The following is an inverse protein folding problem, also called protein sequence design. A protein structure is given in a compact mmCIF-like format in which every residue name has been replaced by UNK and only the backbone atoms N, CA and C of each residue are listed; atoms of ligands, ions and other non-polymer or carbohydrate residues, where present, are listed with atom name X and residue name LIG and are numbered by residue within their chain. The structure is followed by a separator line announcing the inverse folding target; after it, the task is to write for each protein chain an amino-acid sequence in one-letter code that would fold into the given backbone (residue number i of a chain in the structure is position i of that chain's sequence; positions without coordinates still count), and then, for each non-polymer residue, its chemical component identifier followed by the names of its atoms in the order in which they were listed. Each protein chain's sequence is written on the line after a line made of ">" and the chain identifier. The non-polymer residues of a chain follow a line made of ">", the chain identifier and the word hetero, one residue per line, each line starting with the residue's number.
data_IF_217592289510
#
_entry.id   IF_217592289510
#
_cell.length_a   1.000
_cell.length_b   1.000
_cell.length_c   1.000
_cell.angle_alpha   90.00
_cell.angle_beta   90.00
_cell.angle_gamma   90.00
#
_symmetry.space_group_name_H-M   'P 1'
#
loop_
_entity.id
_entity.type
_entity.pdbx_description
1 polymer ?
#
# COMPACT_ATOMS: atom_id res chain seq x y z
N UNK A 1 43.25 9.19 17.31
CA UNK A 1 42.82 8.76 18.75
C UNK A 1 41.54 7.73 18.59
N UNK A 2 41.20 6.84 19.67
CA UNK A 2 40.21 5.41 18.85
C UNK A 2 39.21 5.21 20.34
N UNK A 3 38.11 4.97 20.37
CA UNK A 3 37.23 4.18 20.86
C UNK A 3 37.06 2.89 20.34
N UNK A 4 36.04 2.20 21.46
CA UNK A 4 35.98 0.73 21.05
C UNK A 4 35.06 0.61 19.76
N UNK A 5 35.34 -0.10 18.93
CA UNK A 5 34.39 0.03 17.64
C UNK A 5 32.90 -0.79 18.47
N UNK A 6 32.65 -1.26 19.15
CA UNK A 6 32.10 -2.44 19.58
C UNK A 6 30.40 -1.64 20.26
N UNK A 7 29.31 -1.75 19.81
CA UNK A 7 28.14 -0.96 19.97
C UNK A 7 28.19 -1.23 21.69
N UNK A 8 27.55 -0.09 22.48
CA UNK A 8 27.30 -0.02 23.70
C UNK A 8 28.40 0.08 24.86
N UNK A 9 29.71 -0.34 24.12
CA UNK A 9 31.11 0.13 24.92
C UNK A 9 31.73 1.21 25.12
N UNK A 10 31.58 1.74 26.34
CA UNK A 10 32.44 3.05 27.02
C UNK A 10 33.57 3.26 27.06
N UNK A 11 34.17 2.11 26.52
CA UNK A 11 35.81 1.96 27.06
C UNK A 11 36.52 3.34 25.61
N UNK A 12 37.35 4.00 25.96
CA UNK A 12 38.08 5.20 25.48
C UNK A 12 39.51 5.07 25.76
N UNK A 13 40.02 5.05 24.87
CA UNK A 13 41.46 4.87 24.48
C UNK A 13 42.54 6.03 25.65
N UNK A 14 41.67 7.81 25.19
CA UNK A 14 42.00 9.44 26.21
C UNK A 14 42.03 8.97 27.65
N UNK A 15 41.25 7.92 28.16
CA UNK A 15 40.52 8.03 29.66
C UNK A 15 42.00 7.29 30.60
N UNK A 16 42.80 6.95 29.55
CA UNK A 16 43.96 6.20 30.05
C UNK A 16 43.81 4.85 31.22
N UNK A 17 41.96 4.41 31.18
CA UNK A 17 42.11 3.15 32.62
C UNK A 17 43.25 2.43 32.27
N UNK A 18 43.70 1.70 33.41
CA UNK A 18 44.73 0.86 34.19
C UNK A 18 43.88 -0.35 33.22
N UNK A 19 45.23 -1.33 32.48
CA UNK A 19 44.86 -2.59 32.21
C UNK A 19 43.84 -2.72 30.78
N UNK A 20 43.10 -1.79 30.30
CA UNK A 20 42.47 -1.47 28.97
C UNK A 20 43.90 -1.61 27.52
N UNK A 21 43.27 -2.72 26.95
CA UNK A 21 44.44 -2.61 25.57
C UNK A 21 43.04 -2.62 24.80
N UNK A 22 43.94 -2.15 23.43
CA UNK A 22 42.95 -1.71 22.05
C UNK A 22 43.49 -2.92 21.27
N UNK A 23 43.00 -3.68 20.16
CA UNK A 23 43.55 -4.77 19.44
C UNK A 23 42.80 -4.15 17.76
N UNK A 24 43.31 -4.21 16.81
CA UNK A 24 42.64 -3.69 15.77
C UNK A 24 42.15 -4.71 14.63
N UNK A 25 41.58 -4.67 14.12
CA UNK A 25 40.50 -5.73 13.27
C UNK A 25 41.65 -6.47 12.39
N UNK A 26 41.88 -7.65 12.18
CA UNK A 26 42.45 -8.70 11.66
C UNK A 26 42.25 -8.54 9.98
N UNK A 27 43.50 -8.15 9.34
CA UNK A 27 42.99 -7.95 8.20
C UNK A 27 43.13 -9.05 6.88
N UNK A 28 42.92 -10.20 7.36
CA UNK A 28 43.03 -11.46 7.02
C UNK A 28 41.06 -11.44 6.62
N UNK A 29 40.38 -11.68 5.20
CA UNK A 29 39.49 -11.51 5.02
C UNK A 29 38.14 -12.54 6.17
N UNK A 30 38.67 -13.88 6.52
CA UNK A 30 37.97 -14.97 6.89
C UNK A 30 37.58 -14.24 8.35
N UNK A 31 39.08 -13.90 8.94
CA UNK A 31 39.02 -13.10 10.35
C UNK A 31 37.73 -12.10 10.42
N UNK A 32 38.04 -11.49 9.31
CA UNK A 32 37.71 -9.72 9.62
C UNK A 32 36.34 -10.30 9.66
N UNK A 33 36.01 -11.04 8.54
CA UNK A 33 33.98 -11.64 8.37
C UNK A 33 33.53 -12.02 9.78
N UNK A 34 34.34 -12.58 10.54
CA UNK A 34 33.62 -13.57 11.61
C UNK A 34 33.46 -11.95 13.02
N UNK A 35 34.86 -11.61 12.97
CA UNK A 35 34.58 -10.25 13.86
C UNK A 35 33.88 -9.25 13.65
N UNK A 36 32.76 -8.84 12.25
CA UNK A 36 32.05 -8.31 11.83
C UNK A 36 30.24 -8.71 12.00
N UNK A 37 30.50 -10.26 11.83
CA UNK A 37 29.15 -10.88 12.32
C UNK A 37 29.07 -10.82 14.22
N UNK A 38 29.96 -10.73 14.44
CA UNK A 38 30.00 -11.13 16.39
C UNK A 38 29.92 -9.36 16.68
N UNK A 39 30.42 -8.78 15.97
CA UNK A 39 30.25 -6.99 16.63
C UNK A 39 28.56 -6.51 16.13
N UNK A 40 28.30 -7.06 15.06
CA UNK A 40 26.77 -6.68 14.97
C UNK A 40 26.12 -5.54 14.83
N UNK A 41 27.13 -4.27 14.07
CA UNK A 41 26.67 -2.93 13.58
C UNK A 41 26.34 -2.84 12.35
N UNK A 42 25.13 -2.38 12.45
CA UNK A 42 24.22 -2.05 10.91
C UNK A 42 24.52 -1.34 10.20
N UNK A 43 24.95 -1.57 8.74
CA UNK A 43 25.78 -0.50 8.11
C UNK A 43 26.75 -0.42 8.43
N UNK A 44 27.92 -0.94 8.71
CA UNK A 44 29.37 -0.93 9.11
C UNK A 44 30.56 -1.05 8.76
N UNK A 45 31.29 -0.47 7.78
CA UNK A 45 32.41 -1.46 7.22
C UNK A 45 33.63 -0.72 7.65
N UNK A 46 34.26 -1.41 8.63
CA UNK A 46 35.40 -0.82 8.48
C UNK A 46 36.39 -0.34 8.06
N UNK A 47 36.85 0.92 7.82
CA UNK A 47 37.54 1.29 7.29
C UNK A 47 39.30 0.57 7.14
N UNK A 48 39.42 -0.26 6.45
CA UNK A 48 40.60 -1.23 6.05
C UNK A 48 41.94 -0.19 5.78
N UNK A 49 42.26 1.00 5.49
CA UNK A 49 43.43 1.98 5.32
C UNK A 49 43.63 2.94 6.60
N UNK A 50 42.69 2.95 7.42
CA UNK A 50 42.66 3.69 8.67
C UNK A 50 42.34 2.86 9.86
N UNK A 51 43.96 3.00 11.22
CA UNK A 51 43.98 3.04 12.03
C UNK A 51 43.04 3.16 13.25
N UNK A 52 41.94 3.45 12.90
CA UNK A 52 41.28 4.03 13.38
C UNK A 52 39.85 2.95 14.71
N UNK A 53 39.83 1.98 13.67
CA UNK A 53 38.85 0.77 14.38
C UNK A 53 39.61 -0.21 15.15
N UNK A 54 38.96 0.17 16.60
CA UNK A 54 39.67 -1.02 17.42
C UNK A 54 38.81 -1.65 18.77
N UNK A 55 39.29 -2.48 18.87
CA UNK A 55 38.11 -3.37 20.04
C UNK A 55 39.13 -3.67 21.11
N UNK A 56 38.48 -2.91 22.11
CA UNK A 56 39.14 -3.09 23.66
C UNK A 56 38.90 -4.50 24.43
N UNK A 57 39.78 -5.19 24.93
CA UNK A 57 40.24 -6.59 25.54
C UNK A 57 38.94 -6.76 26.62
N UNK A 58 38.19 -6.13 26.66
CA UNK A 58 36.73 -6.87 27.69
C UNK A 58 35.82 -7.29 26.45
N UNK A 59 36.34 -7.54 25.01
CA UNK A 59 35.49 -8.05 24.49
C UNK A 59 35.94 -9.81 24.52
N UNK A 60 37.06 -10.07 24.95
CA UNK A 60 37.82 -11.34 24.63
C UNK A 60 38.17 -11.86 25.89
N UNK A 61 38.24 -13.12 26.01
CA UNK A 61 38.91 -14.29 26.66
C UNK A 61 39.55 -14.10 27.72
N UNK A 62 40.37 -14.22 28.53
CA UNK A 62 41.71 -14.11 29.50
C UNK A 62 42.49 -15.25 28.46
N UNK A 63 42.23 -16.13 28.08
CA UNK A 63 42.55 -17.13 27.33
C UNK A 63 42.90 -16.98 26.27
N UNK A 64 42.06 -16.00 25.32
CA UNK A 64 42.39 -15.61 24.02
C UNK A 64 43.91 -14.56 24.14
N UNK A 65 44.36 -14.61 24.84
CA UNK A 65 45.91 -13.64 25.13
C UNK A 65 46.81 -14.49 25.00
N UNK A 66 48.13 -13.78 24.09
CA UNK A 66 49.06 -14.16 24.60
C UNK A 66 49.83 -13.08 25.23
N UNK A 67 51.13 -13.46 26.37
CA UNK A 67 51.57 -12.48 26.86
C UNK A 67 53.10 -11.99 25.75
N UNK A 68 53.39 -10.78 25.91
CA UNK A 68 54.45 -10.71 24.87
C UNK A 68 54.86 -9.81 25.59
N UNK A 69 56.65 -9.27 25.09
CA UNK A 69 57.48 -8.35 25.86
C UNK A 69 56.97 -7.18 25.89
N UNK A 70 55.94 -6.54 25.55
CA UNK A 70 55.81 -4.92 25.64
C UNK A 70 53.79 -4.88 25.97
N UNK A 71 53.18 -5.65 25.37
CA UNK A 71 52.09 -5.33 25.25
C UNK A 71 51.66 -7.29 25.15
N UNK A 72 50.20 -7.41 25.71
CA UNK A 72 49.58 -8.74 25.38
C UNK A 72 48.95 -8.42 23.73
N UNK A 73 48.92 -9.66 23.06
CA UNK A 73 48.34 -10.01 21.65
C UNK A 73 47.07 -10.94 21.58
N UNK A 74 46.09 -10.53 21.12
CA UNK A 74 45.17 -11.79 20.74
C UNK A 74 45.92 -12.77 19.71
N UNK A 75 45.63 -14.05 19.96
CA UNK A 75 45.98 -15.30 19.38
C UNK A 75 45.26 -15.34 18.05
N UNK A 76 45.96 -16.16 16.72
CA UNK A 76 45.34 -16.16 15.83
C UNK A 76 43.86 -16.61 15.17
N UNK A 77 42.95 -16.04 14.70
CA UNK A 77 42.13 -16.72 14.53
C UNK A 77 40.38 -16.62 15.59
N UNK A 78 40.98 -15.71 16.70
CA UNK A 78 40.24 -15.56 17.47
C UNK A 78 38.99 -14.18 17.48
N UNK A 79 38.16 -14.44 18.08
CA UNK A 79 36.70 -13.30 17.53
C UNK A 79 36.49 -12.82 18.90
N UNK A 80 36.11 -11.38 18.60
CA UNK A 80 34.78 -11.16 19.94
C UNK A 80 33.91 -12.19 20.56
N UNK A 81 34.33 -12.52 22.03
CA UNK A 81 33.04 -13.52 22.19
C UNK A 81 32.20 -12.81 23.77
N UNK A 82 32.50 -12.13 24.02
CA UNK A 82 32.07 -11.41 25.60
C UNK A 82 31.52 -10.05 25.24
N UNK A 83 30.06 -10.05 25.30
CA UNK A 83 29.37 -8.86 25.24
C UNK A 83 28.52 -8.80 26.38
N UNK A 84 28.77 -8.00 27.37
CA UNK A 84 28.22 -8.19 28.81
C UNK A 84 27.40 -7.14 28.33
N UNK A 85 27.36 -5.71 27.93
CA UNK A 85 27.04 -4.63 27.51
C UNK A 85 25.70 -4.75 26.80
N UNK A 86 25.00 -6.02 26.12
CA UNK A 86 24.54 -5.86 25.22
C UNK A 86 23.26 -6.50 26.41
N UNK A 87 21.85 -5.82 25.67
CA UNK A 87 20.74 -6.71 26.22
C UNK A 87 20.89 -8.03 25.59
N UNK A 88 20.36 -9.07 26.53
CA UNK A 88 20.25 -10.49 26.29
C UNK A 88 19.76 -11.20 25.25
N UNK A 89 18.51 -10.39 24.35
CA UNK A 89 18.65 -10.92 22.83
C UNK A 89 19.30 -10.61 22.18
N UNK A 90 20.25 -9.66 22.22
CA UNK A 90 21.23 -9.45 21.47
C UNK A 90 22.52 -9.74 21.16
N UNK A 91 22.84 -10.81 22.46
CA UNK A 91 24.18 -11.60 22.63
C UNK A 91 23.92 -12.65 21.75
N UNK A 92 25.01 -13.25 21.40
CA UNK A 92 25.17 -13.98 20.53
C UNK A 92 24.92 -15.22 21.15
N UNK A 93 23.98 -16.31 20.43
CA UNK A 93 23.94 -17.46 21.44
C UNK A 93 24.45 -18.53 20.58
N UNK A 94 25.76 -18.61 21.54
CA UNK A 94 26.21 -20.14 21.40
C UNK A 94 25.11 -21.65 20.59
N UNK A 95 25.19 -21.07 19.48
CA UNK A 95 24.03 -22.77 18.72
C UNK A 95 24.68 -23.79 19.04
N UNK A 96 23.82 -24.70 19.92
CA UNK A 96 23.68 -25.97 20.97
C UNK A 96 24.21 -26.47 19.57
N UNK A 97 25.01 -27.67 18.98
CA UNK A 97 25.09 -28.28 17.99
C UNK A 97 23.76 -29.09 18.13
N UNK A 98 23.39 -29.04 17.14
CA UNK A 98 21.99 -30.56 16.34
C UNK A 98 22.56 -31.60 16.84
N UNK A 99 21.77 -32.33 17.36
CA UNK A 99 22.28 -33.90 17.49
C UNK A 99 21.59 -34.60 15.98
N UNK A 100 22.76 -35.61 15.63
CA UNK A 100 22.10 -36.36 13.77
C UNK A 100 20.59 -36.90 14.04
N UNK A 101 20.36 -36.81 15.40
CA UNK A 101 19.20 -37.81 15.29
C UNK A 101 17.68 -37.00 15.33
N UNK A 102 18.23 -35.60 15.31
CA UNK A 102 16.62 -34.74 14.58
C UNK A 102 16.56 -34.44 13.23
N UNK A 103 17.57 -35.11 12.47
CA UNK A 103 17.37 -34.69 10.92
C UNK A 103 16.32 -35.85 10.49
N UNK A 104 16.76 -37.12 11.22
CA UNK A 104 15.96 -38.39 10.67
C UNK A 104 14.10 -38.21 10.91
N UNK A 105 13.91 -37.63 12.08
CA UNK A 105 12.71 -37.70 12.29
C UNK A 105 11.62 -36.64 11.76
N UNK A 106 12.29 -35.92 10.75
CA UNK A 106 11.17 -35.16 9.79
C UNK A 106 11.78 -35.63 8.46
N UNK A 107 11.94 -37.04 7.67
CA UNK A 107 12.33 -37.52 6.52
C UNK A 107 10.59 -38.69 6.39
N UNK A 108 10.27 -38.80 7.53
CA UNK A 108 8.69 -39.59 7.31
C UNK A 108 7.55 -39.31 8.05
N UNK A 109 7.21 -38.64 7.09
CA UNK A 109 5.43 -38.69 7.23
C UNK A 109 4.87 -38.93 5.87
N UNK A 110 4.18 -40.27 6.13
CA UNK A 110 3.69 -40.77 4.91
C UNK A 110 2.57 -40.06 4.45
N UNK A 111 1.96 -40.09 3.16
CA UNK A 111 0.93 -39.30 2.42
C UNK A 111 -0.25 -40.39 2.61
N UNK A 112 -0.82 -39.47 3.21
CA UNK A 112 -2.56 -39.71 2.86
C UNK A 112 -3.98 -39.69 2.02
N UNK A 113 -3.96 -40.46 1.63
CA UNK A 113 -4.90 -40.61 0.38
C UNK A 113 -6.09 -40.26 0.96
N UNK A 114 -6.93 -39.29 -0.28
CA UNK A 114 -8.52 -39.49 0.09
C UNK A 114 -9.19 -39.87 -0.97
N UNK A 115 -9.62 -40.79 -0.58
CA UNK A 115 -10.91 -41.58 -1.66
C UNK A 115 -12.39 -40.96 -2.00
N UNK A 116 -12.85 -40.67 -3.23
CA UNK A 116 -13.76 -40.28 -3.32
C UNK A 116 -15.05 -41.05 -3.11
N UNK A 117 -16.31 -40.03 -2.97
CA UNK A 117 -17.52 -40.46 -2.84
C UNK A 117 -18.43 -38.84 -3.16
N UNK A 118 -19.21 -38.76 -3.94
CA UNK A 118 -20.24 -38.02 -3.94
C UNK A 118 -21.13 -38.39 -4.00
N UNK A 119 -22.34 -36.92 -2.99
CA UNK A 119 -23.57 -37.07 -3.39
C UNK A 119 -24.32 -35.61 -2.89
N UNK A 120 -24.53 -34.70 -3.58
CA UNK A 120 -25.91 -33.95 -3.83
C UNK A 120 -26.06 -32.87 -3.21
N UNK A 121 -26.07 -31.78 -2.69
CA UNK A 121 -27.10 -30.79 -2.71
C UNK A 121 -26.64 -29.39 -3.43
N UNK A 122 -27.77 -28.98 -4.34
CA UNK A 122 -27.61 -28.27 -5.42
C UNK A 122 -28.38 -27.05 -4.44
N UNK A 123 -27.84 -25.73 -4.09
CA UNK A 123 -28.18 -24.18 -3.87
C UNK A 123 -27.45 -23.43 -4.52
N UNK A 124 -28.28 -22.68 -5.29
CA UNK A 124 -28.34 -21.50 -6.16
C UNK A 124 -28.09 -20.48 -5.05
N UNK A 125 -26.81 -19.88 -5.84
CA UNK A 125 -26.48 -18.34 -4.70
C UNK A 125 -27.01 -17.39 -5.61
N UNK A 126 -27.89 -16.83 -4.99
CA UNK A 126 -28.56 -15.49 -5.50
C UNK A 126 -27.49 -14.38 -5.20
N UNK A 127 -26.88 -13.38 -6.20
CA UNK A 127 -26.14 -12.44 -6.17
C UNK A 127 -26.87 -11.51 -5.14
N UNK A 128 -26.04 -10.13 -3.99
CA UNK A 128 -27.51 -9.58 -3.92
C UNK A 128 -26.92 -8.44 -4.73
N UNK A 129 -28.40 -7.37 -4.79
CA UNK A 129 -28.53 -6.56 -5.65
C UNK A 129 -27.87 -5.40 -5.70
N UNK A 130 -26.95 -4.54 -6.18
CA UNK A 130 -26.39 -2.93 -6.10
C UNK A 130 -27.14 -1.82 -5.54
N UNK A 131 -26.98 -1.40 -4.40
CA UNK A 131 -26.97 -0.33 -3.89
C UNK A 131 -26.91 0.73 -4.80
N UNK A 132 -27.95 1.10 -5.17
CA UNK A 132 -27.59 2.74 -6.34
C UNK A 132 -27.96 3.88 -5.54
N UNK A 133 -27.09 4.78 -5.19
CA UNK A 133 -27.04 6.18 -5.18
C UNK A 133 -28.06 7.00 -5.59
N UNK A 134 -28.96 7.32 -4.46
CA UNK A 134 -29.52 8.47 -4.80
C UNK A 134 -29.04 9.44 -5.23
N UNK A 135 -29.23 10.32 -6.26
CA UNK A 135 -29.08 11.66 -6.74
C UNK A 135 -29.64 12.43 -5.87
N UNK A 136 -28.99 13.67 -5.82
CA UNK A 136 -29.64 15.13 -4.94
C UNK A 136 -30.58 15.51 -5.97
N UNK A 137 -31.45 15.90 -5.01
CA UNK A 137 -32.43 16.64 -4.94
C UNK A 137 -32.36 17.92 -3.88
N UNK A 138 -32.29 18.92 -4.24
CA UNK A 138 -32.75 19.77 -3.75
C UNK A 138 -33.54 20.28 -2.62
N UNK A 139 -33.37 20.52 -1.43
CA UNK A 139 -34.14 21.15 -0.42
C UNK A 139 -35.14 22.34 -0.29
N UNK A 140 -36.01 22.61 -1.31
CA UNK A 140 -36.91 23.91 -1.00
C UNK A 140 -37.53 23.77 0.37
N UNK A 141 -37.94 25.22 0.75
CA UNK A 141 -38.72 24.97 2.00
C UNK A 141 -39.81 25.20 2.93
N UNK A 142 -40.41 24.21 3.01
CA UNK A 142 -41.98 24.43 2.55
C UNK A 142 -42.45 25.55 4.03
N UNK A 143 -43.52 26.27 3.22
CA UNK A 143 -43.70 27.08 3.74
C UNK A 143 -45.10 26.99 4.54
N UNK A 144 -45.58 28.08 5.70
CA UNK A 144 -46.09 27.58 6.63
C UNK A 144 -47.73 26.92 6.56
N UNK A 145 -48.29 26.37 6.35
CA UNK A 145 -49.75 25.92 6.16
C UNK A 145 -50.41 26.12 7.51
N UNK A 146 -50.94 27.05 7.50
CA UNK A 146 -52.40 27.39 7.94
C UNK A 146 -53.23 25.99 8.60
N UNK A 147 -54.24 26.00 9.94
CA UNK A 147 -55.08 25.28 9.95
C UNK A 147 -56.45 26.36 10.47
N UNK A 148 -56.73 26.62 9.33
CA UNK A 148 -58.24 26.81 9.53
C UNK A 148 -59.07 25.90 9.10
N UNK A 149 -60.27 25.49 8.98
CA UNK A 149 -61.73 25.36 8.82
C UNK A 149 -61.53 23.61 8.05
N UNK A 150 -62.16 23.06 8.90
CA UNK A 150 -62.59 21.98 8.30
C UNK A 150 -63.61 21.40 9.43
N UNK A 151 -65.02 21.64 9.54
CA UNK A 151 -66.19 21.53 9.85
C UNK A 151 -67.48 21.99 9.65
N UNK A 152 -67.96 22.53 8.23
CA UNK A 152 -68.95 22.94 8.07
C UNK A 152 -70.12 21.18 8.09
N UNK A 153 -70.97 21.19 8.95
CA UNK A 153 -72.03 19.94 9.20
C UNK A 153 -72.87 20.08 7.46
N UNK A 154 -73.09 18.83 7.14
CA UNK A 154 -73.44 18.31 6.25
C UNK A 154 -74.89 17.88 6.72
N UNK A 155 -76.27 18.46 6.66
CA UNK A 155 -77.43 17.98 7.06
C UNK A 155 -77.91 16.87 6.03
N UNK A 156 -77.83 15.89 6.57
CA UNK A 156 -79.12 14.60 5.56
C UNK A 156 -80.05 14.68 6.62
N UNK A 157 -81.32 14.67 6.78
CA UNK A 157 -82.58 13.81 7.50
C UNK A 157 -82.77 12.60 6.41
N UNK A 158 -82.94 11.78 7.24
CA UNK A 158 -84.07 10.49 6.29
C UNK A 158 -85.17 10.34 7.60
N UNK A 159 -86.52 10.46 7.45
CA UNK A 159 -87.47 10.30 8.15
C UNK A 159 -87.55 8.84 7.95
N UNK A 160 -88.26 8.22 9.49
CA UNK A 160 -88.71 7.30 9.57
C UNK A 160 -89.68 7.72 10.81
N UNK A 161 -90.90 6.97 11.08
CA UNK A 161 -92.06 7.24 12.23
C UNK A 161 -92.06 7.21 13.55
N UNK A 162 -93.12 7.68 14.08
CA UNK A 162 -92.99 7.49 15.81
C UNK A 162 -93.36 6.46 16.11
N UNK A 163 -92.41 5.26 16.78
CA UNK A 163 -93.02 4.51 17.53
C UNK A 163 -92.86 4.82 19.22
N UNK A 164 -93.65 4.74 20.06
CA UNK A 164 -94.24 5.30 21.47
C UNK A 164 -93.15 4.06 22.55
N UNK A 165 -92.18 4.48 22.85
CA UNK A 165 -91.55 3.73 23.50
C UNK A 165 -92.44 3.65 25.19
N UNK A 166 -92.48 2.27 25.95
CA UNK A 166 -93.21 2.40 26.94
C UNK A 166 -92.85 3.16 28.35
N UNK A 167 -93.35 3.19 29.23
CA UNK A 167 -92.81 4.10 30.33
C UNK A 167 -91.81 3.50 31.28
N UNK A 168 -90.47 3.09 30.98
CA UNK A 168 -89.36 3.07 31.71
C UNK A 168 -88.70 4.05 32.52
N UNK A 169 -88.89 4.22 33.98
CA UNK A 169 -88.35 4.50 35.06
C UNK A 169 -87.33 6.08 34.95
N UNK A 170 -86.98 6.87 35.22
CA UNK A 170 -86.42 8.39 35.05
C UNK A 170 -85.57 8.30 35.76
N UNK A 171 -85.24 6.76 36.84
CA UNK A 171 -84.57 6.96 37.53
C UNK A 171 -83.36 6.47 37.07
N UNK A 172 -83.09 5.38 36.76
CA UNK A 172 -82.12 4.30 36.36
C UNK A 172 -80.91 4.42 35.33
N UNK A 173 -81.48 5.41 34.27
CA UNK A 173 -80.68 5.60 33.17
C UNK A 173 -80.02 7.44 33.29
N UNK A 174 -80.18 7.96 34.42
CA UNK A 174 -79.29 8.92 34.58
C UNK A 174 -77.89 8.80 35.41
N UNK A 175 -78.01 7.38 36.27
CA UNK A 175 -76.81 6.88 37.18
C UNK A 175 -75.83 6.36 35.86
N UNK A 176 -75.94 5.90 34.79
CA UNK A 176 -75.46 4.83 34.10
C UNK A 176 -74.29 6.00 33.40
N UNK A 177 -75.56 6.76 32.39
CA UNK A 177 -75.03 8.15 31.77
C UNK A 177 -74.29 8.51 32.58
N UNK A 178 -74.38 8.97 34.03
CA UNK A 178 -73.46 9.84 34.82
C UNK A 178 -72.50 9.24 35.08
N UNK A 179 -72.07 7.45 35.07
CA UNK A 179 -70.99 6.40 35.19
C UNK A 179 -70.32 6.87 34.41
N UNK A 180 -70.61 6.50 32.86
CA UNK A 180 -70.15 6.72 31.38
C UNK A 180 -69.73 8.07 31.52
N UNK A 181 -70.11 8.78 31.60
CA UNK A 181 -69.75 10.25 31.54
C UNK A 181 -68.59 10.41 32.32
N UNK A 182 -68.50 10.01 33.68
CA UNK A 182 -67.33 10.36 34.38
C UNK A 182 -66.48 9.47 34.16
N UNK A 183 -66.01 8.13 33.67
CA UNK A 183 -65.11 7.15 32.76
C UNK A 183 -64.45 7.85 31.54
N UNK A 184 -65.46 8.72 30.86
CA UNK A 184 -65.21 9.66 29.10
C UNK A 184 -64.41 10.82 29.83
N UNK A 185 -64.74 11.44 31.27
CA UNK A 185 -63.96 12.49 31.77
C UNK A 185 -62.36 12.30 32.40
N UNK A 186 -62.57 11.22 32.85
CA UNK A 186 -60.99 10.56 33.28
C UNK A 186 -60.10 10.22 32.16
N UNK A 187 -60.62 9.51 30.69
CA UNK A 187 -59.53 9.21 29.72
C UNK A 187 -59.90 10.85 29.02
N UNK A 188 -60.56 11.47 29.07
CA UNK A 188 -60.13 13.12 28.46
C UNK A 188 -59.04 14.00 29.10
N UNK A 189 -59.26 13.37 30.86
CA UNK A 189 -57.98 13.98 31.20
C UNK A 189 -56.55 13.47 31.31
N UNK A 190 -56.87 11.73 31.23
CA UNK A 190 -55.49 11.00 30.73
C UNK A 190 -54.81 11.63 29.89
N UNK A 191 -55.36 11.71 28.42
CA UNK A 191 -54.98 12.28 26.98
C UNK A 191 -54.71 13.32 27.21
N UNK A 192 -55.22 14.49 27.64
CA UNK A 192 -54.75 16.01 27.86
C UNK A 192 -53.38 15.64 29.08
N UNK A 193 -53.73 15.24 29.77
CA UNK A 193 -51.84 15.31 30.38
C UNK A 193 -51.10 14.52 29.41
N UNK A 194 -51.04 13.34 29.21
CA UNK A 194 -50.37 12.98 27.51
C UNK A 194 -49.76 13.43 26.25
N UNK A 195 -50.93 14.54 26.18
CA UNK A 195 -50.75 15.49 25.31
C UNK A 195 -49.85 16.89 25.88
N UNK A 196 -50.17 17.16 27.36
CA UNK A 196 -49.40 18.18 27.38
C UNK A 196 -47.61 17.49 28.12
N UNK A 197 -47.57 16.48 28.00
CA UNK A 197 -46.43 15.64 28.51
C UNK A 197 -45.33 15.60 27.00
N UNK A 198 -46.06 15.03 25.84
CA UNK A 198 -45.21 15.40 24.52
C UNK A 198 -45.50 16.53 23.94
N UNK A 199 -45.99 17.84 24.43
CA UNK A 199 -46.19 18.98 24.18
C UNK A 199 -44.26 19.53 25.04
N UNK A 200 -44.65 19.12 26.44
CA UNK A 200 -43.18 19.53 27.24
C UNK A 200 -41.96 18.70 26.55
N UNK A 201 -42.02 17.83 25.79
CA UNK A 201 -40.91 16.48 25.64
C UNK A 201 -40.86 17.13 24.28
N UNK A 202 -41.51 17.59 23.20
CA UNK A 202 -41.28 18.98 22.30
C UNK A 202 -40.35 20.11 22.06
N UNK A 203 -41.01 20.40 23.18
CA UNK A 203 -40.45 21.99 23.67
C UNK A 203 -38.94 21.74 24.19
N UNK A 204 -38.55 20.47 25.38
CA UNK A 204 -37.45 20.25 25.30
C UNK A 204 -36.65 19.87 24.49
N UNK A 205 -36.61 18.73 23.60
CA UNK A 205 -36.06 18.51 22.15
C UNK A 205 -36.07 19.82 21.53
N UNK A 206 -36.43 20.68 21.26
CA UNK A 206 -36.39 21.65 20.89
C UNK A 206 -35.65 22.34 21.07
N UNK A 207 -35.69 22.63 22.37
CA UNK A 207 -34.44 23.76 23.17
C UNK A 207 -32.74 23.28 23.10
N UNK A 208 -33.08 21.76 22.73
CA UNK A 208 -31.94 20.97 22.81
C UNK A 208 -31.27 20.96 20.85
N UNK A 209 -32.09 21.02 20.30
CA UNK A 209 -31.92 21.42 18.82
C UNK A 209 -31.45 22.72 18.76
N UNK A 210 -31.71 23.95 19.06
CA UNK A 210 -31.54 25.07 18.98
C UNK A 210 -29.92 25.19 19.35
N UNK A 211 -29.89 24.70 20.77
CA UNK A 211 -28.61 24.84 21.93
C UNK A 211 -27.65 24.21 20.67
N UNK A 212 -27.93 23.24 19.84
CA UNK A 212 -26.57 22.70 19.05
C UNK A 212 -26.30 23.16 17.79
N UNK A 213 -27.36 23.95 16.96
CA UNK A 213 -27.52 24.48 15.86
C UNK A 213 -26.53 25.61 16.62
N UNK A 214 -26.86 26.65 17.37
CA UNK A 214 -26.00 27.68 17.85
C UNK A 214 -24.42 27.20 17.95
N UNK A 215 -23.79 26.19 19.17
CA UNK A 215 -23.05 25.35 19.19
C UNK A 215 -22.09 25.19 17.38
N UNK A 216 -22.92 24.80 16.23
CA UNK A 216 -22.40 24.00 15.16
C UNK A 216 -21.53 25.49 14.48
N UNK A 217 -22.78 26.41 14.48
CA UNK A 217 -22.15 28.08 14.19
C UNK A 217 -20.99 28.45 14.58
N UNK A 218 -21.17 28.34 16.12
CA UNK A 218 -19.82 28.71 16.59
C UNK A 218 -18.87 28.09 15.85
N UNK A 219 -18.24 26.25 15.87
CA UNK A 219 -17.51 25.62 15.86
C UNK A 219 -17.50 26.00 13.92
N UNK A 220 -17.56 26.45 13.51
CA UNK A 220 -18.03 26.65 12.10
C UNK A 220 -17.27 28.01 11.18
N UNK A 221 -17.22 29.00 12.78
CA UNK A 221 -16.93 30.27 12.47
C UNK A 221 -15.31 30.19 12.90
N UNK A 222 -15.25 29.16 13.42
CA UNK A 222 -13.54 28.75 13.77
C UNK A 222 -12.83 28.58 12.96
N UNK A 223 -11.91 29.58 12.71
CA UNK A 223 -10.79 29.58 11.63
C UNK A 223 -9.98 27.98 11.35
N UNK A 224 -9.56 27.21 12.00
CA UNK A 224 -9.40 26.07 11.64
C UNK A 224 -10.51 25.20 11.09
N UNK A 225 -11.47 25.10 12.28
CA UNK A 225 -12.52 24.23 11.37
C UNK A 225 -12.78 24.79 9.87
N UNK A 226 -12.86 25.92 9.55
CA UNK A 226 -12.82 26.40 8.34
C UNK A 226 -12.13 25.92 7.25
N UNK A 227 -10.73 26.41 7.99
CA UNK A 227 -9.61 25.24 6.95
C UNK A 227 -9.38 24.32 6.60
N UNK A 228 -9.71 22.92 7.61
CA UNK A 228 -9.80 21.96 7.22
C UNK A 228 -11.11 21.19 6.80
N UNK A 229 -12.40 22.33 6.92
CA UNK A 229 -13.31 22.32 5.52
C UNK A 229 -13.04 22.45 4.13
N UNK A 230 -12.18 23.37 4.08
CA UNK A 230 -11.93 23.86 2.85
C UNK A 230 -10.58 22.64 2.04
N UNK A 231 -10.20 22.21 3.01
CA UNK A 231 -9.21 21.09 2.59
C UNK A 231 -9.78 19.70 1.73
N UNK A 232 -11.13 19.76 3.14
CA UNK A 232 -12.32 18.34 2.63
C UNK A 232 -12.73 19.00 1.20
N UNK A 233 -13.39 19.91 0.93
CA UNK A 233 -14.06 20.18 -0.48
C UNK A 233 -12.88 20.32 -1.51
N UNK A 234 -11.47 20.76 -1.17
CA UNK A 234 -10.44 20.40 -2.53
C UNK A 234 -10.06 19.23 -2.59
N UNK A 235 -10.63 18.38 -1.26
CA UNK A 235 -9.89 17.24 -2.01
C UNK A 235 -11.23 16.13 -2.36
N UNK A 236 -12.43 16.75 -2.46
CA UNK A 236 -13.64 16.19 -3.00
C UNK A 236 -13.56 16.75 -4.84
N UNK A 237 -12.53 17.52 -5.23
CA UNK A 237 -12.31 17.96 -6.35
C UNK A 237 -10.81 17.26 -6.98
N UNK A 238 -10.84 16.47 -6.08
CA UNK A 238 -9.77 15.39 -6.07
C UNK A 238 -8.00 16.06 -6.59
N UNK A 239 -8.36 17.94 -5.92
CA UNK A 239 -6.79 18.05 -5.54
C UNK A 239 -5.84 17.63 -4.65
N UNK A 240 -4.60 17.16 -5.65
CA UNK A 240 -4.09 15.56 -4.96
C UNK A 240 -3.28 16.43 -3.31
N UNK A 241 -2.91 17.63 -3.46
CA UNK A 241 -2.37 18.30 -2.09
C UNK A 241 -3.41 18.15 -1.24
N UNK A 242 -4.59 18.21 -1.39
CA UNK A 242 -5.53 18.49 -0.22
C UNK A 242 -5.95 16.92 0.23
N UNK A 243 -5.86 16.24 -1.30
CA UNK A 243 -6.05 14.33 -0.10
C UNK A 243 -5.43 13.94 0.62
N UNK A 244 -3.90 13.99 0.36
CA UNK A 244 -2.62 14.07 0.67
C UNK A 244 -2.67 15.00 2.36
N UNK A 245 -3.40 15.91 2.04
CA UNK A 245 -2.92 16.83 3.76
C UNK A 245 -4.94 16.13 4.78
N UNK A 246 -5.00 15.92 4.02
CA UNK A 246 -6.48 15.18 4.58
C UNK A 246 -6.16 13.42 4.89
N UNK A 247 -5.54 12.99 4.32
CA UNK A 247 -4.57 11.70 4.91
C UNK A 247 -4.02 11.82 5.78
N UNK A 248 -3.18 12.97 5.92
CA UNK A 248 -2.12 13.00 7.29
C UNK A 248 -3.45 13.16 8.31
N UNK A 249 -4.48 14.15 8.22
CA UNK A 249 -5.01 14.68 9.48
C UNK A 249 -5.91 13.02 9.83
N UNK A 250 -6.56 12.48 9.02
CA UNK A 250 -7.18 11.05 9.18
C UNK A 250 -6.46 10.27 9.92
N UNK A 251 -5.64 10.26 9.34
CA UNK A 251 -4.72 9.05 9.75
C UNK A 251 -3.64 8.82 11.12
N UNK A 252 -3.43 10.28 11.20
CA UNK A 252 -2.53 11.18 12.21
C UNK A 252 -2.70 10.17 13.54
N UNK A 253 -3.65 10.51 14.39
CA UNK A 253 -4.29 8.96 15.00
C UNK A 253 -4.31 7.34 15.09
N UNK A 254 -4.74 7.31 13.75
CA UNK A 254 -4.72 5.78 13.76
C UNK A 254 -3.95 4.99 13.50
N UNK A 255 -3.86 3.28 14.17
CA UNK A 255 -3.01 2.70 14.40
C UNK A 255 -2.70 1.96 13.25
N UNK A 256 -3.58 1.65 11.97
CA UNK A 256 -3.97 1.03 10.87
C UNK A 256 -4.23 2.10 9.67
N UNK A 257 -3.52 2.73 9.38
CA UNK A 257 -3.41 4.15 8.48
C UNK A 257 -4.24 3.32 6.77
N UNK A 258 -5.63 4.24 6.85
CA UNK A 258 -5.76 3.97 4.79
C UNK A 258 -5.57 4.95 4.07
N UNK A 259 -5.02 4.82 3.25
CA UNK A 259 -4.70 5.51 1.74
C UNK A 259 -5.66 6.00 0.94
N UNK A 260 -5.34 7.18 0.42
CA UNK A 260 -5.95 6.93 -0.90
C UNK A 260 -5.34 6.66 -2.28
N UNK A 261 -5.53 6.76 -3.08
CA UNK A 261 -5.09 5.96 -4.16
C UNK A 261 -4.32 7.14 -4.54
N UNK A 262 -4.45 8.06 -4.81
CA UNK A 262 -3.54 9.58 -5.15
C UNK A 262 -2.38 9.43 -4.42
N UNK A 263 -2.48 9.59 -2.60
CA UNK A 263 -1.38 9.56 -2.07
C UNK A 263 -0.62 8.31 -2.29
N UNK A 264 -0.65 7.51 -2.68
CA UNK A 264 -0.25 6.25 -2.70
C UNK A 264 0.43 5.92 -3.56
N UNK A 265 0.19 6.59 -4.84
CA UNK A 265 0.87 6.88 -6.10
C UNK A 265 1.48 7.58 -6.25
N UNK A 266 1.66 8.84 -5.24
CA UNK A 266 2.94 9.67 -5.02
C UNK A 266 3.44 9.81 -4.10
N UNK A 267 3.13 8.60 -3.18
CA UNK A 267 4.36 7.91 -2.16
C UNK A 267 5.31 7.07 -2.99
N UNK A 268 4.67 6.31 -3.83
CA UNK A 268 5.24 5.56 -4.91
C UNK A 268 6.30 6.49 -5.64
N UNK A 269 6.11 7.23 -6.54
CA UNK A 269 7.12 8.43 -6.91
C UNK A 269 8.32 8.98 -5.97
N UNK A 270 7.83 9.32 -4.70
CA UNK A 270 8.85 10.43 -3.93
C UNK A 270 9.69 9.37 -2.93
N UNK A 271 8.95 7.65 -3.12
CA UNK A 271 10.08 7.23 -2.64
C UNK A 271 10.98 6.33 -3.75
N UNK A 272 10.58 6.25 -5.26
CA UNK A 272 11.27 6.57 -6.38
C UNK A 272 12.67 7.16 -6.48
N UNK A 273 12.16 8.68 -6.50
CA UNK A 273 13.22 9.65 -6.11
C UNK A 273 14.13 9.57 -4.80
N UNK A 274 13.62 9.60 -3.78
CA UNK A 274 14.73 8.83 -2.90
C UNK A 274 13.95 8.47 -2.02
N UNK A 275 14.84 6.77 -1.41
CA UNK A 275 14.33 5.98 -0.63
C UNK A 275 14.78 6.45 0.69
N UNK A 276 15.72 6.97 0.86
CA UNK A 276 16.28 7.56 2.28
C UNK A 276 15.64 8.64 2.63
N UNK A 277 15.29 9.51 1.97
CA UNK A 277 14.47 10.78 2.30
C UNK A 277 12.99 9.74 2.71
N UNK A 278 12.71 9.26 1.79
CA UNK A 278 11.04 8.50 2.29
C UNK A 278 11.01 8.12 3.51
N UNK A 279 12.27 7.20 3.80
CA UNK A 279 12.65 6.32 5.03
C UNK A 279 12.46 7.01 6.14
N UNK A 280 13.53 8.07 6.15
CA UNK A 280 13.51 8.88 7.15
C UNK A 280 12.46 9.75 7.96
N UNK A 281 11.72 10.67 6.69
CA UNK A 281 10.60 11.44 6.81
C UNK A 281 9.44 10.09 7.63
N UNK A 282 9.45 8.91 7.37
CA UNK A 282 8.37 7.88 8.04
C UNK A 282 8.86 7.78 8.93
N UNK A 283 10.34 7.80 9.46
CA UNK A 283 10.80 7.03 10.66
C UNK A 283 10.74 8.26 11.68
N UNK A 284 10.89 9.16 11.66
CA UNK A 284 10.97 10.28 12.41
C UNK A 284 9.56 11.01 12.48
N UNK A 285 8.66 10.11 12.03
CA UNK A 285 7.50 10.30 12.12
C UNK A 285 6.83 12.03 11.53
N UNK A 286 7.55 12.42 10.70
CA UNK A 286 7.33 13.80 10.41
C UNK A 286 5.85 13.69 9.44
N UNK A 287 5.81 12.91 8.76
CA UNK A 287 4.48 12.35 8.07
C UNK A 287 4.22 11.19 8.26
N UNK A 288 3.25 11.09 8.42
CA UNK A 288 2.17 9.41 8.28
C UNK A 288 1.91 9.00 6.58
N UNK A 289 3.37 8.09 6.56
CA UNK A 289 3.20 7.66 5.27
C UNK A 289 3.05 5.89 5.28
N UNK A 290 2.93 5.62 4.08
CA UNK A 290 2.40 4.02 4.01
C UNK A 290 3.95 3.32 3.99
N UNK A 291 3.90 1.67 4.26
CA UNK A 291 4.97 1.23 4.55
C UNK A 291 5.21 0.34 2.89
N UNK A 292 6.69 -0.05 3.23
CA UNK A 292 7.23 -0.44 2.03
C UNK A 292 6.31 -1.21 1.26
N UNK A 293 5.81 -2.33 2.27
CA UNK A 293 4.88 -3.62 1.67
C UNK A 293 3.13 -2.78 1.67
N UNK A 294 3.23 -1.35 1.60
CA UNK A 294 1.63 -1.09 1.11
C UNK A 294 2.39 -0.51 -0.47
N UNK A 295 3.13 0.03 -0.54
CA UNK A 295 3.33 0.53 -1.60
C UNK A 295 3.46 -0.69 -2.30
N UNK A 296 4.28 -1.61 -2.18
CA UNK A 296 4.97 -2.77 -2.79
C UNK A 296 3.79 -3.35 -3.31
N UNK A 297 2.42 -3.50 -2.36
CA UNK A 297 1.57 -4.36 -2.95
C UNK A 297 0.38 -3.36 -3.63
N UNK A 298 0.61 -2.17 -3.50
CA UNK A 298 -0.24 -1.57 -4.23
C UNK A 298 0.69 -1.42 -5.91
N UNK A 299 2.06 -1.61 -6.06
CA UNK A 299 2.62 -1.41 -7.50
C UNK A 299 2.06 -2.83 -8.15
N UNK A 300 2.10 -3.84 -7.26
CA UNK A 300 1.72 -5.25 -7.61
C UNK A 300 2.99 -6.11 -7.63
N UNK A 301 3.03 -7.55 -8.54
CA UNK A 301 3.88 -7.98 -9.37
C UNK A 301 4.19 -7.70 -10.38
N UNK A 302 5.37 -7.20 -10.98
CA UNK A 302 5.45 -6.47 -12.05
C UNK A 302 5.97 -7.99 -13.30
N UNK A 303 5.19 -8.19 -14.15
CA UNK A 303 4.77 -9.02 -14.69
C UNK A 303 6.27 -9.68 -15.35
N UNK A 304 6.98 -9.03 -15.38
CA UNK A 304 8.66 -9.29 -16.08
C UNK A 304 8.94 -10.37 -17.46
N UNK A 305 7.11 -10.24 -18.11
CA UNK A 305 7.24 -10.85 -19.60
C UNK A 305 7.90 -9.75 -20.57
N UNK A 306 8.92 -10.72 -20.99
CA UNK A 306 9.94 -10.60 -22.24
C UNK A 306 8.91 -10.19 -23.52
N UNK A 307 9.19 -9.13 -24.91
CA UNK A 307 8.29 -9.30 -25.90
C UNK A 307 7.18 -7.69 -25.38
N UNK A 308 6.54 -7.54 -26.26
CA UNK A 308 5.04 -6.25 -26.49
C UNK A 308 3.95 -7.17 -25.19
N UNK A 309 3.94 -6.48 -23.75
CA UNK A 309 3.09 -6.98 -22.54
C UNK A 309 2.06 -5.86 -23.35
N UNK A 310 0.90 -6.96 -22.49
CA UNK A 310 -0.39 -6.02 -23.01
C UNK A 310 -0.13 -4.66 -21.74
N UNK A 311 0.51 -4.87 -20.80
CA UNK A 311 0.67 -3.55 -19.80
C UNK A 311 1.55 -2.45 -20.92
N UNK A 312 2.19 -2.80 -21.03
CA UNK A 312 2.90 -1.70 -22.22
C UNK A 312 2.15 -1.36 -22.98
N UNK A 313 1.27 -2.15 -23.72
CA UNK A 313 0.23 -2.24 -24.81
C UNK A 313 -0.58 -0.47 -24.41
N UNK A 314 -1.19 -0.96 -22.81
CA UNK A 314 -2.05 -0.30 -22.79
C UNK A 314 -1.35 1.04 -22.32
N UNK A 315 -0.12 1.62 -21.77
CA UNK A 315 0.54 2.54 -21.17
C UNK A 315 0.55 3.17 -22.66
N UNK A 316 1.23 2.69 -23.78
CA UNK A 316 1.50 3.14 -24.69
C UNK A 316 0.30 4.09 -25.53
N UNK A 317 -0.70 3.16 -26.04
CA UNK A 317 -2.31 4.09 -25.92
C UNK A 317 -2.80 4.90 -25.41
N UNK A 318 -2.48 4.45 -24.37
CA UNK A 318 -2.68 6.09 -23.13
C UNK A 318 -1.95 7.11 -23.52
N UNK A 319 -0.76 7.04 -23.45
CA UNK A 319 0.44 7.87 -23.71
C UNK A 319 0.25 8.85 -24.89
N UNK A 320 -0.39 8.00 -26.21
CA UNK A 320 -0.71 8.56 -27.52
C UNK A 320 -2.23 9.26 -27.74
N UNK A 321 -2.61 8.94 -26.74
CA UNK A 321 -4.00 9.74 -26.19
C UNK A 321 -3.62 10.89 -25.88
N UNK A 322 -3.08 10.91 -24.97
CA UNK A 322 -2.46 12.24 -24.49
C UNK A 322 -1.93 13.51 -25.22
N UNK A 323 -1.31 13.18 -26.27
CA UNK A 323 -0.62 13.60 -27.27
C UNK A 323 -1.28 14.85 -27.85
N UNK A 324 -1.32 15.63 -27.57
CA UNK A 324 -2.52 17.15 -28.02
C UNK A 324 -2.23 17.07 -29.78
N UNK A 325 -1.55 16.68 -30.18
CA UNK A 325 -0.99 17.36 -31.85
C UNK A 325 -0.75 16.16 -32.58
N UNK A 326 -1.34 15.86 -33.25
CA UNK A 326 -0.65 14.82 -34.45
C UNK A 326 0.62 14.42 -34.66
N UNK A 327 1.84 15.90 -34.97
CA UNK A 327 2.64 15.85 -35.32
C UNK A 327 3.91 15.47 -34.02
N UNK A 328 2.92 15.35 -32.52
CA UNK A 328 3.44 14.80 -31.41
C UNK A 328 3.78 12.99 -31.35
N UNK A 329 2.65 12.50 -32.20
CA UNK A 329 2.72 10.74 -32.63
C UNK A 329 4.17 10.53 -33.14
N UNK A 330 5.09 11.27 -33.44
CA UNK A 330 5.83 11.49 -34.18
C UNK A 330 7.29 10.84 -33.28
N UNK A 331 7.72 9.50 -33.61
CA UNK A 331 8.80 9.15 -32.05
C UNK A 331 10.31 8.74 -33.22
N UNK A 332 11.16 8.33 -33.09
CA UNK A 332 12.40 7.47 -33.37
C UNK A 332 12.23 6.39 -32.13
N UNK A 333 12.84 5.98 -33.02
CA UNK A 333 12.91 4.43 -32.05
C UNK A 333 14.56 3.79 -32.11
N UNK A 334 14.89 4.03 -30.81
CA UNK A 334 15.90 3.48 -30.04
C UNK A 334 16.59 1.87 -30.17
N UNK A 335 17.15 1.53 -30.69
CA UNK A 335 17.54 -0.02 -30.09
C UNK A 335 18.97 0.19 -29.59
N UNK A 336 19.13 -0.72 -28.83
CA UNK A 336 20.68 -1.10 -27.89
C UNK A 336 20.91 -2.09 -27.21
N UNK A 337 21.92 -3.05 -27.21
CA UNK A 337 21.90 -4.49 -26.77
C UNK A 337 23.16 -4.01 -25.12
N UNK A 338 22.09 -4.33 -24.29
CA UNK A 338 23.05 -4.45 -22.97
C UNK A 338 23.29 -6.08 -22.56
N UNK A 339 25.26 -6.22 -22.49
CA UNK A 339 25.58 -7.48 -21.96
C UNK A 339 24.92 -7.77 -20.61
N UNK A 340 24.56 -9.39 -20.18
CA UNK A 340 23.97 -9.67 -18.98
C UNK A 340 24.81 -10.63 -18.68
N UNK A 341 24.87 -10.88 -17.71
CA UNK A 341 25.29 -12.34 -16.56
C UNK A 341 24.28 -13.25 -17.24
N UNK A 342 25.27 -14.27 -18.20
CA UNK A 342 24.77 -15.69 -18.30
C UNK A 342 24.48 -16.67 -16.88
N UNK A 343 22.99 -16.64 -16.64
CA UNK A 343 22.40 -17.44 -15.86
C UNK A 343 20.78 -17.32 -15.96
N UNK A 344 20.53 -18.27 -15.13
CA UNK A 344 19.59 -18.82 -14.73
C UNK A 344 19.06 -18.60 -13.32
N UNK A 345 18.01 -17.57 -13.42
CA UNK A 345 16.73 -17.21 -12.46
C UNK A 345 15.76 -17.83 -12.32
N UNK A 346 15.46 -18.57 -10.93
CA UNK A 346 14.47 -18.89 -10.62
C UNK A 346 13.72 -17.26 -9.98
N UNK A 347 12.41 -17.53 -10.33
CA UNK A 347 11.45 -16.20 -9.55
C UNK A 347 10.22 -17.29 -8.78
N UNK A 348 10.48 -17.15 -7.38
CA UNK A 348 9.81 -18.12 -6.30
C UNK A 348 8.18 -17.49 -6.72
N UNK A 349 7.50 -16.24 -6.82
CA UNK A 349 6.49 -15.56 -6.81
C UNK A 349 5.51 -16.14 -8.09
N UNK A 350 6.32 -16.37 -8.81
CA UNK A 350 5.62 -17.08 -10.41
C UNK A 350 5.70 -18.49 -10.90
N UNK A 351 6.64 -19.08 -10.07
CA UNK A 351 6.87 -20.50 -10.64
C UNK A 351 7.87 -20.36 -11.79
N UNK A 352 8.67 -19.46 -12.47
CA UNK A 352 9.25 -19.23 -13.64
C UNK A 352 10.91 -19.49 -13.10
N UNK A 353 11.64 -20.01 -14.44
CA UNK A 353 13.09 -19.34 -14.65
C UNK A 353 12.98 -18.41 -15.80
N UNK A 354 14.00 -17.42 -15.30
CA UNK A 354 14.55 -16.33 -16.41
C UNK A 354 15.67 -16.33 -16.73
N UNK A 355 16.44 -16.06 -17.52
CA UNK A 355 17.41 -15.85 -18.40
C UNK A 355 18.00 -16.84 -19.54
N UNK A 356 16.74 -17.54 -20.09
CA UNK A 356 16.83 -18.10 -21.20
C UNK A 356 16.94 -17.25 -22.72
N UNK A 357 17.01 -17.56 -23.99
CA UNK A 357 16.62 -16.69 -24.73
C UNK A 357 15.56 -16.61 -25.33
N UNK A 358 14.74 -15.65 -25.60
CA UNK A 358 13.69 -15.63 -26.18
C UNK A 358 13.38 -16.24 -27.34
N UNK A 359 13.23 -17.58 -28.16
CA UNK A 359 12.42 -17.96 -28.94
C UNK A 359 10.71 -17.83 -29.44
N UNK A 360 10.61 -16.41 -29.79
CA UNK A 360 9.50 -16.13 -30.07
C UNK A 360 8.70 -17.19 -31.52
N UNK A 361 9.66 -17.53 -32.03
CA UNK A 361 9.44 -18.67 -33.57
C UNK A 361 9.66 -19.44 -33.29
N UNK A 362 9.38 -20.46 -32.35
CA UNK A 362 8.06 -21.60 -32.80
C UNK A 362 9.60 -23.16 -32.77
N UNK A 363 10.86 -22.64 -32.40
CA UNK A 363 11.57 -24.04 -32.39
C UNK A 363 11.85 -24.00 -30.67
N UNK A 364 11.06 -25.69 -30.24
CA UNK A 364 10.82 -25.89 -29.16
C UNK A 364 11.70 -26.99 -28.91
N UNK A 365 12.81 -27.25 -29.89
CA UNK A 365 13.88 -28.79 -30.13
C UNK A 365 15.00 -28.49 -29.80
N UNK A 366 15.68 -27.13 -28.64
CA UNK A 366 16.96 -27.02 -28.56
C UNK A 366 17.43 -27.19 -27.11
N UNK A 367 18.12 -27.12 -26.20
CA UNK A 367 18.65 -27.67 -25.01
C UNK A 367 18.41 -25.41 -24.49
N UNK A 368 18.01 -25.54 -23.46
CA UNK A 368 17.51 -23.63 -22.74
C UNK A 368 19.07 -23.26 -23.02
N UNK A 369 19.44 -22.29 -23.88
CA UNK A 369 20.60 -21.54 -24.22
C UNK A 369 19.81 -20.42 -23.17
N UNK A 370 21.28 -20.10 -22.27
CA UNK A 370 20.98 -18.78 -21.46
C UNK A 370 21.93 -17.75 -22.23
N UNK A 371 21.07 -16.68 -21.84
CA UNK A 371 21.07 -15.47 -22.68
C UNK A 371 22.34 -14.74 -22.46
N UNK A 372 23.46 -13.75 -22.99
CA UNK A 372 23.80 -13.00 -22.54
C UNK A 372 24.09 -11.42 -22.74
N UNK A 373 23.08 -11.08 -23.56
CA UNK A 373 22.53 -9.58 -23.70
C UNK A 373 21.10 -9.73 -23.56
N UNK A 374 20.63 -8.48 -23.82
CA UNK A 374 19.56 -8.15 -23.62
C UNK A 374 19.06 -6.33 -24.68
N UNK A 375 18.36 -6.90 -25.41
CA UNK A 375 18.02 -6.46 -26.52
C UNK A 375 17.09 -5.55 -26.37
N UNK A 376 17.53 -3.95 -26.15
CA UNK A 376 16.21 -3.12 -25.85
C UNK A 376 15.50 -1.94 -26.35
N UNK A 377 14.54 -2.18 -26.46
CA UNK A 377 13.88 -1.05 -27.89
C UNK A 377 12.81 0.07 -26.31
N UNK A 378 13.24 1.13 -27.12
CA UNK A 378 13.30 2.71 -26.35
C UNK A 378 12.51 3.61 -27.45
N UNK A 379 11.29 4.26 -27.31
CA UNK A 379 10.81 5.15 -28.00
C UNK A 379 11.10 6.65 -27.38
N UNK A 380 11.67 7.59 -28.43
CA UNK A 380 12.15 8.78 -28.12
C UNK A 380 10.91 10.00 -29.01
N UNK A 381 10.33 10.77 -28.31
CA UNK A 381 9.86 11.70 -29.39
C UNK A 381 10.37 13.33 -29.60
N UNK A 382 10.54 13.18 -31.00
CA UNK A 382 11.10 14.30 -31.66
C UNK A 382 10.05 15.24 -31.38
N UNK A 383 9.01 15.62 -31.39
CA UNK A 383 8.56 16.90 -31.36
C UNK A 383 8.77 17.19 -29.81
N UNK A 384 7.75 16.43 -29.24
CA UNK A 384 7.97 16.66 -27.25
C UNK A 384 8.69 15.42 -26.81
N UNK A 385 9.31 16.11 -26.16
CA UNK A 385 10.21 15.46 -25.00
C UNK A 385 9.79 13.93 -24.48
N UNK A 386 9.61 13.08 -24.83
CA UNK A 386 9.63 11.92 -24.14
C UNK A 386 10.44 10.54 -24.37
N UNK A 387 11.05 9.89 -23.60
CA UNK A 387 11.26 8.38 -23.67
C UNK A 387 10.67 7.05 -22.82
N UNK A 388 10.06 6.53 -23.55
CA UNK A 388 9.45 5.36 -23.09
C UNK A 388 9.69 4.15 -23.16
N UNK A 389 10.44 3.29 -22.40
CA UNK A 389 11.12 1.70 -22.89
C UNK A 389 9.44 1.11 -23.26
N UNK A 390 10.16 0.32 -24.24
CA UNK A 390 8.98 -0.47 -25.28
C UNK A 390 8.72 -1.93 -24.84
N UNK A 391 10.23 -2.21 -25.38
CA UNK A 391 10.31 -3.96 -25.10
C UNK A 391 11.39 -4.07 -24.85
N UNK A 392 12.03 -5.31 -24.49
CA UNK A 392 13.05 -6.25 -23.88
C UNK A 392 13.11 -7.62 -24.44
N UNK A 393 14.81 -8.04 -24.92
CA UNK A 393 14.44 -9.36 -25.12
C UNK A 393 16.14 -10.28 -24.77
N UNK A 394 15.77 -11.05 -24.52
CA UNK A 394 17.05 -12.08 -24.03
C UNK A 394 17.57 -12.58 -25.01
N UNK A 395 18.72 -12.17 -25.50
CA UNK A 395 19.48 -12.66 -26.79
C UNK A 395 20.77 -13.35 -26.47
N UNK A 396 21.23 -14.41 -27.22
CA UNK A 396 22.45 -14.92 -27.07
C UNK A 396 23.54 -15.06 -28.73
N UNK A 397 23.88 -13.70 -28.80
CA UNK A 397 24.13 -13.64 -30.35
C UNK A 397 22.85 -12.57 -30.94
N UNK A 398 23.82 -11.90 -31.84
CA UNK A 398 22.23 -11.13 -32.87
C UNK A 398 22.64 -11.21 -33.86
N UNK A 399 21.44 -11.98 -34.96
CA UNK A 399 21.71 -12.22 -36.35
C UNK A 399 21.32 -10.74 -37.22
N UNK A 400 21.72 -10.09 -37.97
CA UNK A 400 21.29 -9.08 -38.72
C UNK A 400 19.77 -9.12 -39.29
N UNK A 401 19.56 -10.43 -39.22
CA UNK A 401 17.99 -11.30 -39.97
C UNK A 401 16.64 -11.31 -39.00
N UNK A 402 17.54 -11.22 -37.72
CA UNK A 402 16.79 -11.58 -36.38
C UNK A 402 16.46 -10.07 -36.01
N UNK A 403 17.25 -9.31 -35.73
CA UNK A 403 17.34 -7.64 -35.45
C UNK A 403 16.54 -7.18 -36.48
N UNK A 404 16.33 -7.57 -37.37
CA UNK A 404 15.32 -6.77 -38.42
C UNK A 404 13.76 -7.38 -38.27
N UNK A 405 13.52 -8.45 -38.37
CA UNK A 405 12.19 -9.24 -38.11
C UNK A 405 11.84 -8.22 -36.60
N UNK A 406 12.66 -8.28 -35.43
CA UNK A 406 11.92 -8.04 -34.21
C UNK A 406 12.02 -6.40 -34.53
N UNK A 407 12.97 -5.24 -35.20
CA UNK A 407 12.63 -3.99 -35.03
C UNK A 407 11.22 -4.01 -36.15
N UNK A 408 10.56 -4.68 -37.19
CA UNK A 408 9.50 -4.59 -37.69
C UNK A 408 8.43 -4.68 -37.49
N UNK A 409 8.43 -5.68 -36.40
CA UNK A 409 7.12 -6.28 -35.26
C UNK A 409 7.02 -4.80 -34.44
N UNK A 410 7.94 -4.75 -33.56
CA UNK A 410 7.65 -3.46 -32.47
C UNK A 410 7.16 -2.00 -33.10
N UNK A 411 7.80 -1.73 -34.32
CA UNK A 411 7.49 -1.08 -35.37
C UNK A 411 5.66 -1.05 -35.77
N UNK A 412 5.25 -1.89 -35.82
CA UNK A 412 4.23 -2.34 -36.43
C UNK A 412 3.01 -2.41 -35.27
N UNK A 413 3.73 -2.77 -34.16
CA UNK A 413 3.11 -2.85 -32.89
C UNK A 413 3.35 -1.57 -32.23
N UNK A 414 3.89 -0.38 -32.53
CA UNK A 414 3.67 1.17 -31.80
C UNK A 414 2.97 1.96 -32.70
N UNK A 415 2.85 1.34 -34.29
CA UNK A 415 1.78 2.16 -35.18
C UNK A 415 0.54 1.54 -34.67
N UNK A 416 0.24 0.37 -34.43
CA UNK A 416 -1.19 0.05 -33.71
C UNK A 416 -1.49 0.55 -32.57
N UNK A 417 -0.33 1.12 -31.95
CA UNK A 417 -0.85 1.99 -30.62
C UNK A 417 -1.10 3.70 -30.73
N UNK A 418 -0.61 4.42 -31.99
CA UNK A 418 -1.07 5.75 -32.63
C UNK A 418 0.05 6.15 -32.83
N UNK A 419 1.20 5.54 -32.83
CA UNK A 419 2.31 6.49 -32.79
C UNK A 419 3.17 6.12 -34.49
N UNK A 420 2.79 7.52 -34.94
CA UNK A 420 3.42 7.83 -36.47
C UNK A 420 4.60 8.04 -36.65
N UNK A 421 5.61 6.55 -37.60
CA UNK A 421 6.62 7.02 -38.07
C UNK A 421 7.89 7.01 -37.24
N UNK A 422 8.32 5.71 -36.63
CA UNK A 422 9.00 5.45 -35.53
C UNK A 422 10.70 5.38 -36.83
N UNK A 423 11.53 6.84 -37.23
CA UNK A 423 12.25 6.21 -38.10
C UNK A 423 13.63 5.70 -36.97
N UNK A 424 14.36 4.67 -37.26
CA UNK A 424 15.15 4.04 -36.65
C UNK A 424 16.40 4.83 -36.34
N UNK A 425 16.50 5.25 -34.79
CA UNK A 425 18.17 5.84 -34.88
C UNK A 425 18.76 4.71 -34.21
N UNK A 426 19.96 3.85 -34.58
CA UNK A 426 20.57 2.89 -34.31
C UNK A 426 22.29 3.37 -33.47
N UNK A 427 22.40 3.39 -32.51
CA UNK A 427 23.97 3.53 -32.53
C UNK A 427 24.37 2.51 -33.18
N UNK A 428 25.37 2.88 -34.36
CA UNK A 428 25.79 2.01 -35.26
C UNK A 428 27.01 0.95 -34.48
N UNK A 429 26.39 -0.76 -34.45
CA UNK A 429 27.40 -1.64 -33.72
C UNK A 429 28.00 -1.65 -35.30
N UNK A 430 28.74 -2.30 -35.28
CA UNK A 430 29.81 -2.85 -37.25
C UNK A 430 28.89 -3.94 -37.91
N UNK A 431 27.75 -5.00 -36.71
CA UNK A 431 26.92 -5.87 -37.63
C UNK A 431 25.50 -5.41 -38.63
N UNK A 432 25.44 -4.20 -38.70
CA UNK A 432 24.45 -3.87 -39.21
C UNK A 432 24.58 -2.85 -40.33
N UNK A 433 25.57 -2.87 -41.13
CA UNK A 433 26.20 -2.41 -42.27
C UNK A 433 26.04 -3.43 -42.90
N UNK A 434 26.37 -4.96 -42.77
CA UNK A 434 26.13 -5.46 -43.54
C UNK A 434 24.87 -6.25 -44.21
N UNK A 435 23.80 -6.19 -42.85
CA UNK A 435 22.69 -6.00 -43.28
C UNK A 435 21.46 -4.99 -44.04
N UNK A 436 22.25 -3.68 -44.05
CA UNK A 436 21.58 -2.47 -44.92
C UNK A 436 22.32 -3.12 -46.43
N UNK A 437 23.20 -3.47 -46.65
CA UNK A 437 23.99 -2.99 -48.00
C UNK A 437 23.82 -4.69 -48.87
N UNK A 438 22.17 -5.06 -48.37
CA UNK A 438 21.27 -6.22 -49.31
C UNK A 438 19.91 -5.74 -49.59
N UNK A 439 20.01 -4.45 -49.58
CA UNK A 439 18.52 -3.76 -50.28
C UNK A 439 19.04 -3.11 -50.79
#
# INVERSE_FOLDING_TARGET
>A
MSYCCVPLCKSDEKKKTPGLSFHEIPSAADVREKWLAVIRRDNWSPNSTSCYTKVCNRHFGVEDFVEGKRRRFLKKGVVPSVFEDYPAHLQPKLSAERSRASILKQACVPLKQKSDYATSAAASVVLPPAVQTPRNHELEEPEPMDITDAFSDTNQRSNFPPETPPACDRGVQVDSRRAVASLLATEKAKWKRKEKDLRNQVSRLQRTVDKYKLELEKLQQDSMVADISYIKERAVEQQPAALFLLDQIINFRRKRPTWSEETTRRCVVLRHLSTKAYEHMRGEALLKLPSRTTLSNYIGTTSGETGFSKLVETRLAAEARDLKMPQSGVCSLIVDEMQIKEKLQYHKQRDYFVGQVDTELGQKDTSPVLANSLLCFVISGLTTPFRIPVVYYFMKGLTGDELYKRIIFVMKKLEACGFVRATGLYELHQGFIRATQKV
#
